data_IF_172796990819
#
_entry.id   IF_172796990819
#
_cell.length_a   1.000
_cell.length_b   1.000
_cell.length_c   1.000
_cell.angle_alpha   90.00
_cell.angle_beta   90.00
_cell.angle_gamma   90.00
#
_symmetry.space_group_name_H-M   'P 1'
#
loop_
_entity.id
_entity.type
_entity.pdbx_description
1 polymer ?
#
# COMPACT_ATOMS: atom_id res chain seq x y z
N UNK A 1 -9.58 11.82 4.67
CA UNK A 1 -8.30 10.76 4.62
C UNK A 1 -7.78 11.10 6.01
N UNK A 2 -6.92 10.25 5.94
CA UNK A 2 -5.98 10.48 7.43
C UNK A 2 -4.28 9.98 7.05
N UNK A 3 -3.54 10.56 7.82
CA UNK A 3 -1.99 10.42 7.94
C UNK A 3 -1.43 9.42 8.31
N UNK A 4 -0.64 8.57 7.94
CA UNK A 4 0.41 7.49 8.47
C UNK A 4 1.76 7.47 8.32
N UNK A 5 2.75 7.10 9.16
CA UNK A 5 3.97 7.01 9.63
C UNK A 5 4.36 5.70 8.88
N UNK A 6 4.96 5.24 7.87
CA UNK A 6 5.89 4.12 7.56
C UNK A 6 6.90 3.85 9.05
N UNK A 7 6.51 2.52 9.63
CA UNK A 7 7.22 1.85 10.56
C UNK A 7 8.13 0.93 10.31
N UNK A 8 8.16 0.17 9.23
CA UNK A 8 9.29 -1.12 8.59
C UNK A 8 9.86 -0.73 6.79
N UNK A 9 10.76 -1.64 6.90
CA UNK A 9 11.57 -1.52 5.52
C UNK A 9 10.68 -2.48 4.40
N UNK A 10 8.92 -3.22 4.36
CA UNK A 10 8.53 -3.68 3.82
C UNK A 10 8.09 -3.06 2.66
N UNK A 11 8.82 -1.70 2.69
CA UNK A 11 8.35 -1.33 1.24
C UNK A 11 9.45 -0.37 0.51
N UNK A 12 10.67 -0.48 1.32
CA UNK A 12 11.86 0.01 0.52
C UNK A 12 12.26 -0.82 -0.92
N UNK A 13 12.08 -0.35 -1.93
CA UNK A 13 12.96 0.76 -2.00
C UNK A 13 11.93 2.29 -1.87
N UNK A 14 9.89 2.02 -2.51
CA UNK A 14 9.17 2.67 -2.42
C UNK A 14 9.83 3.61 -1.63
N UNK A 15 9.14 3.15 -0.48
CA UNK A 15 8.67 3.68 0.97
C UNK A 15 9.84 3.45 1.91
N UNK A 16 10.21 4.17 2.63
CA UNK A 16 11.16 4.09 3.90
C UNK A 16 10.96 4.70 4.93
N UNK A 17 11.08 3.73 6.39
CA UNK A 17 10.64 3.91 7.42
C UNK A 17 10.51 5.22 8.10
N UNK A 18 9.57 5.91 8.97
CA UNK A 18 9.99 7.84 8.82
C UNK A 18 8.73 8.43 7.75
N UNK A 19 8.52 8.18 6.72
CA UNK A 19 8.17 8.35 5.32
C UNK A 19 6.19 8.70 5.79
N UNK A 20 5.94 10.06 6.18
CA UNK A 20 4.58 10.40 6.27
C UNK A 20 4.01 10.17 4.88
N UNK A 21 2.38 9.51 4.83
CA UNK A 21 1.93 9.42 3.72
C UNK A 21 0.65 10.14 3.74
N UNK A 22 0.08 10.52 3.14
CA UNK A 22 -1.41 10.83 3.03
C UNK A 22 -2.40 9.51 2.82
N UNK A 23 -3.59 8.88 3.30
CA UNK A 23 -3.99 8.14 2.97
C UNK A 23 -5.62 8.25 2.57
N UNK A 24 -6.70 8.04 1.63
CA UNK A 24 -7.95 7.89 1.09
C UNK A 24 -8.41 6.83 1.47
N UNK A 25 -9.11 7.30 2.33
CA UNK A 25 -10.93 5.82 2.57
C UNK A 25 -11.65 6.80 1.24
N UNK A 26 -12.33 5.50 0.54
CA UNK A 26 -13.03 5.86 -0.47
C UNK A 26 -12.73 6.24 -1.66
N UNK A 27 -13.40 6.76 -2.50
CA UNK A 27 -13.13 7.62 -3.84
C UNK A 27 -12.94 6.07 -4.97
N UNK A 28 -12.33 6.14 -5.52
CA UNK A 28 -12.20 5.19 -6.62
C UNK A 28 -11.67 4.08 -6.18
N UNK A 29 -12.31 3.01 -6.87
CA UNK A 29 -12.17 1.38 -5.87
C UNK A 29 -10.65 1.34 -6.59
N UNK A 30 -9.74 -0.25 -5.80
CA UNK A 30 -8.28 -0.44 -5.22
C UNK A 30 -8.23 -0.71 -6.91
N UNK A 31 -7.23 -0.70 -7.31
CA UNK A 31 -6.75 -1.30 -8.63
C UNK A 31 -5.01 -2.34 -8.12
N UNK A 32 -4.95 -3.03 -8.83
CA UNK A 32 -3.39 -3.79 -8.92
C UNK A 32 -2.71 -2.62 -9.17
N UNK A 33 -1.30 -2.43 -8.01
CA UNK A 33 -0.23 -1.51 -8.05
C UNK A 33 -0.85 -0.33 -7.12
N UNK A 34 -1.63 -0.35 -6.81
CA UNK A 34 -1.77 0.85 -5.80
C UNK A 34 -0.76 0.21 -4.48
N UNK A 35 -0.73 1.14 -3.82
CA UNK A 35 -0.08 1.30 -2.25
C UNK A 35 -1.59 1.45 -1.58
N UNK A 36 -1.49 0.48 -0.44
CA UNK A 36 -2.68 0.43 0.30
C UNK A 36 -2.53 0.14 1.77
N UNK A 37 -2.92 0.91 2.24
CA UNK A 37 -3.25 0.56 4.10
C UNK A 37 -4.28 -0.53 3.97
N UNK A 38 -3.92 -1.45 4.98
CA UNK A 38 -4.55 -2.85 4.71
C UNK A 38 -4.32 -3.45 5.99
N UNK A 39 -5.16 -4.57 6.36
CA UNK A 39 -4.93 -5.58 7.51
C UNK A 39 -5.45 -6.65 7.15
N UNK A 40 -4.21 -7.58 7.24
CA UNK A 40 -4.30 -8.69 7.31
C UNK A 40 -5.75 -9.33 8.28
N UNK A 41 -6.63 -10.49 7.28
CA UNK A 41 -7.46 -10.97 8.51
C UNK A 41 -7.22 -12.14 9.20
N UNK A 42 -6.22 -12.28 8.82
CA UNK A 42 -5.49 -13.51 10.10
C UNK A 42 -4.98 -12.37 11.21
N UNK A 43 -4.67 -11.36 11.02
CA UNK A 43 -4.00 -10.65 11.91
C UNK A 43 -4.58 -8.90 12.18
N UNK A 44 -5.89 -8.87 12.57
CA UNK A 44 -6.51 -7.51 12.28
C UNK A 44 -5.99 -6.43 13.39
N UNK A 45 -5.62 -6.79 14.07
CA UNK A 45 -4.96 -5.78 15.49
C UNK A 45 -3.75 -4.97 14.28
N UNK A 46 -3.23 -5.73 13.41
CA UNK A 46 -2.21 -4.74 12.57
C UNK A 46 -2.61 -3.97 11.09
N UNK A 47 -2.38 -2.75 11.54
CA UNK A 47 -2.42 -2.17 9.98
C UNK A 47 -0.95 -1.98 9.23
N UNK A 48 -0.93 -2.12 7.97
CA UNK A 48 0.20 -2.66 7.39
C UNK A 48 0.13 -1.66 5.76
N UNK A 49 1.01 -1.19 5.00
CA UNK A 49 1.42 -0.52 4.06
C UNK A 49 2.10 -1.35 2.94
N UNK A 50 0.97 -2.20 2.07
CA UNK A 50 1.80 -2.80 0.86
C UNK A 50 1.25 -2.66 -0.52
N UNK A 51 1.49 -3.70 -1.47
CA UNK A 51 1.13 -2.78 -3.11
C UNK A 51 0.02 -3.73 -3.05
N UNK A 52 -0.96 -3.85 -3.59
CA UNK A 52 -2.09 -4.81 -3.99
C UNK A 52 -1.96 -4.89 -5.40
N UNK A 53 -1.67 -6.38 -5.50
CA UNK A 53 -1.64 -7.17 -6.47
C UNK A 53 -2.97 -7.49 -7.62
N UNK A 54 -3.63 -8.38 -6.38
CA UNK A 54 -4.80 -8.68 -7.45
C UNK A 54 -6.10 -9.18 -6.14
N UNK A 55 -7.79 -8.69 -6.71
CA UNK A 55 -8.31 -9.25 -5.65
C UNK A 55 -8.22 -10.72 -5.47
N UNK A 56 -8.56 -11.04 -4.47
CA UNK A 56 -8.91 -12.26 -4.21
C UNK A 56 -10.08 -12.88 -2.86
N UNK A 57 -10.42 -13.92 -3.02
CA UNK A 57 -11.54 -14.25 -2.14
C UNK A 57 -11.14 -13.73 -0.60
N UNK A 58 -12.14 -12.95 0.01
CA UNK A 58 -12.00 -12.29 1.22
C UNK A 58 -11.24 -10.72 1.20
N UNK A 59 -10.82 -10.57 0.13
CA UNK A 59 -10.30 -8.74 -0.32
C UNK A 59 -8.86 -8.81 -1.45
N UNK A 60 -7.96 -8.67 -0.85
CA UNK A 60 -6.87 -8.03 -1.87
C UNK A 60 -5.39 -9.17 -1.45
N UNK A 61 -5.02 -9.60 -2.21
CA UNK A 61 -3.54 -9.87 -2.23
C UNK A 61 -2.68 -9.24 -2.81
N UNK A 62 -1.99 -8.79 -1.00
CA UNK A 62 -1.15 -7.81 -1.28
C UNK A 62 0.67 -8.18 -1.18
N UNK A 63 1.31 -7.30 -1.69
CA UNK A 63 2.92 -7.73 -1.43
C UNK A 63 3.90 -6.77 -0.94
N UNK A 64 4.85 -6.79 -0.26
CA UNK A 64 5.77 -5.93 0.12
C UNK A 64 6.83 -6.04 -1.30
N UNK A 65 7.38 -4.55 -1.20
CA UNK A 65 8.18 -4.35 -2.31
C UNK A 65 9.84 -4.84 -2.03
N UNK A 66 9.95 -4.74 -0.83
CA UNK A 66 11.11 -5.49 -0.44
C UNK A 66 11.10 -6.68 -0.93
N UNK A 67 12.64 -7.35 -1.77
CA UNK A 67 12.86 -8.07 -2.12
C UNK A 67 13.10 -9.18 -0.76
N UNK A 68 13.98 -8.49 0.43
CA UNK A 68 14.04 -9.48 1.21
C UNK A 68 12.78 -9.77 2.38
N UNK A 69 11.93 -8.70 2.63
CA UNK A 69 11.00 -8.34 3.48
C UNK A 69 9.53 -9.19 2.97
N UNK A 70 8.94 -9.74 3.57
CA UNK A 70 8.00 -11.09 2.70
C UNK A 70 6.46 -11.26 3.64
N UNK A 71 6.50 -10.22 5.20
CA UNK A 71 5.52 -9.93 5.80
C UNK A 71 4.21 -9.53 5.05
N UNK A 72 3.73 -9.96 3.94
CA UNK A 72 2.43 -9.82 3.68
C UNK A 72 1.53 -11.02 2.82
N UNK A 73 1.05 -10.87 1.94
CA UNK A 73 -0.30 -12.21 1.60
C UNK A 73 0.45 -12.96 1.46
N UNK A 74 1.65 -13.21 1.20
CA UNK A 74 2.49 -15.03 1.15
C UNK A 74 2.38 -15.55 2.10
N UNK A 75 2.62 -14.85 3.57
CA UNK A 75 2.58 -15.10 5.15
C UNK A 75 1.13 -15.36 5.65
N UNK A 76 0.47 -14.48 5.23
CA UNK A 76 -0.98 -13.93 6.15
C UNK A 76 -2.04 -14.12 5.46
N UNK A 77 -1.90 -14.52 4.06
CA UNK A 77 -3.23 -14.61 2.91
C UNK A 77 -3.88 -13.15 2.94
N UNK A 78 -5.52 -13.29 2.47
CA UNK A 78 -5.71 -12.13 2.24
C UNK A 78 -6.34 -10.86 2.83
N UNK A 79 -6.17 -10.02 2.34
CA UNK A 79 -6.49 -8.50 3.24
C UNK A 79 -7.44 -7.58 3.31
N UNK A 80 -8.17 -7.11 4.08
CA UNK A 80 -8.78 -5.62 3.74
C UNK A 80 -8.19 -4.53 3.58
N UNK A 81 -8.71 -3.56 2.66
CA UNK A 81 -7.94 -2.11 2.20
C UNK A 81 -8.49 -1.68 2.75
N UNK A 82 -7.83 -0.90 3.39
CA UNK A 82 -8.87 0.57 4.39
C UNK A 82 -8.39 1.28 3.80
N UNK A 83 -7.77 1.81 3.17
CA UNK A 83 -7.54 3.09 2.33
C UNK A 83 -6.45 2.88 1.21
N UNK A 84 -6.29 4.30 0.26
CA UNK A 84 -5.27 3.75 -0.50
C UNK A 84 -4.15 4.96 -0.40
N UNK A 85 -3.22 4.79 -0.30
CA UNK A 85 -1.84 5.76 -0.53
C UNK A 85 -2.01 6.66 -1.87
N UNK A 86 -2.58 8.20 -1.41
CA UNK A 86 -2.75 9.32 -2.13
C UNK A 86 -0.73 9.37 -2.54
N UNK A 87 -0.30 10.08 -1.46
CA UNK A 87 1.16 10.59 -1.53
C UNK A 87 1.97 10.71 -0.75
N UNK A 88 3.13 10.62 -0.58
CA UNK A 88 4.03 10.85 0.90
C UNK A 88 4.53 12.04 0.24
N UNK A 89 3.78 12.91 1.88
CA UNK A 89 4.01 14.39 1.69
C UNK A 89 5.24 14.98 2.79
N UNK A 90 6.04 13.71 3.25
CA UNK A 90 6.92 14.68 4.00
C UNK A 90 8.13 13.05 4.07
N UNK A 91 9.39 13.11 3.70
CA UNK A 91 10.25 14.20 3.82
C UNK A 91 10.24 14.29 2.04
N UNK A 92 9.76 13.91 1.69
CA UNK A 92 9.95 14.17 -0.04
C UNK A 92 8.73 13.75 -0.88
N UNK A 93 7.82 15.26 -1.23
CA UNK A 93 6.72 14.76 -2.01
C UNK A 93 6.96 13.81 -2.83
N UNK A 94 5.72 13.02 -2.94
CA UNK A 94 5.56 11.97 -4.10
C UNK A 94 3.90 11.61 -4.49
N UNK A 95 3.79 11.45 -5.40
CA UNK A 95 2.20 11.61 -5.64
C UNK A 95 2.50 9.42 -6.48
N UNK A 96 1.24 8.73 -5.84
CA UNK A 96 1.34 7.39 -6.12
C UNK A 96 0.21 6.97 -6.76
N UNK A 97 -0.73 8.16 -6.68
CA UNK A 97 -2.37 7.49 -7.07
C UNK A 97 -2.37 7.70 -8.65
N UNK A 98 -1.73 7.47 -9.77
CA UNK A 98 -2.10 7.46 -11.33
C UNK A 98 -0.86 6.57 -11.67
N UNK A 99 -1.72 4.92 -11.48
CA UNK A 99 -1.50 4.27 -12.68
C UNK A 99 -2.51 4.49 -13.55
N UNK A 100 -1.96 5.43 -14.73
CA UNK A 100 -2.89 4.77 -16.05
C UNK A 100 -2.09 3.67 -16.71
N UNK A 101 -3.35 2.54 -16.96
CA UNK A 101 -2.74 1.64 -17.98
C UNK A 101 -2.98 2.65 -19.60
N UNK A 102 -1.46 2.61 -20.38
CA UNK A 102 -1.26 2.86 -21.33
C UNK A 102 -0.99 4.20 -21.45
N UNK A 103 -0.54 5.03 -20.39
CA UNK A 103 -0.51 6.48 -20.37
C UNK A 103 1.50 6.42 -19.98
N UNK A 104 2.11 7.49 -20.66
CA UNK A 104 3.06 7.57 -19.92
C UNK A 104 3.57 7.88 -18.37
N UNK A 105 4.33 6.99 -17.65
CA UNK A 105 4.71 7.67 -16.16
C UNK A 105 4.79 9.17 -15.57
N UNK A 106 4.01 9.26 -14.65
CA UNK A 106 4.26 10.45 -14.38
C UNK A 106 5.55 11.01 -14.16
N UNK A 107 5.91 11.85 -14.56
CA UNK A 107 7.47 11.77 -14.98
C UNK A 107 8.20 12.80 -13.46
#
# INVERSE_FOLDING_TARGET
MFTALVAGPSMVPTLRPGDALLIRRGGRAVRAGDLVVARFRSRPELLVVKRAVRPCPGGWWVESDSAVVRDDSRAYGAAEVVGRVVCRWWPRPRLFARSRPGGPPPG
#
